data_IF_064887238344
#
_entry.id   IF_064887238344
#
_cell.length_a   1.000
_cell.length_b   1.000
_cell.length_c   1.000
_cell.angle_alpha   90.00
_cell.angle_beta   90.00
_cell.angle_gamma   90.00
#
_symmetry.space_group_name_H-M   'P 1'
#
loop_
_entity.id
_entity.type
_entity.pdbx_description
1 polymer ?
#
# COMPACT_ATOMS: atom_id res chain seq x y z
N UNK A 1 -3.80 -23.98 -40.28
CA UNK A 1 -2.52 -24.06 -39.45
C UNK A 1 -1.78 -25.36 -39.11
N UNK A 2 -0.48 -25.41 -39.54
CA UNK A 2 0.02 -26.90 -39.01
C UNK A 2 0.10 -27.53 -38.00
N UNK A 3 -0.18 -28.63 -37.51
CA UNK A 3 0.33 -29.51 -36.54
C UNK A 3 1.09 -29.73 -36.47
N UNK A 4 1.62 -29.71 -34.55
CA UNK A 4 2.74 -30.44 -34.13
C UNK A 4 2.61 -31.11 -33.05
N UNK A 5 3.16 -32.51 -33.34
CA UNK A 5 2.83 -33.23 -32.26
C UNK A 5 4.01 -33.60 -31.09
N UNK A 6 3.72 -32.90 -29.66
CA UNK A 6 4.51 -32.88 -28.72
C UNK A 6 4.24 -34.23 -27.49
N UNK A 7 5.56 -34.78 -27.36
CA UNK A 7 5.24 -35.65 -26.04
C UNK A 7 5.25 -35.30 -24.31
N UNK A 8 4.33 -35.30 -24.02
CA UNK A 8 4.30 -35.25 -22.68
C UNK A 8 3.78 -36.31 -21.44
N UNK A 9 4.37 -35.76 -20.43
CA UNK A 9 4.74 -36.84 -19.42
C UNK A 9 3.24 -37.17 -18.91
N UNK A 10 2.89 -38.16 -18.79
CA UNK A 10 1.28 -39.08 -18.17
C UNK A 10 0.84 -37.95 -17.51
N UNK A 11 1.88 -37.65 -16.08
CA UNK A 11 0.78 -37.19 -14.63
C UNK A 11 1.17 -35.43 -15.60
N UNK A 12 1.81 -35.01 -16.32
CA UNK A 12 1.77 -33.27 -16.92
C UNK A 12 0.13 -33.60 -17.79
N UNK A 13 -0.05 -34.38 -18.43
CA UNK A 13 -1.16 -34.83 -19.74
C UNK A 13 -2.31 -34.60 -18.80
N UNK A 14 -2.29 -35.47 -17.43
CA UNK A 14 -3.24 -35.65 -16.67
C UNK A 14 -3.56 -34.00 -15.75
N UNK A 15 -3.11 -33.76 -15.12
CA UNK A 15 -3.09 -32.40 -14.84
C UNK A 15 -3.37 -31.31 -15.68
N UNK A 16 -2.81 -31.43 -17.05
CA UNK A 16 -3.18 -30.35 -17.83
C UNK A 16 -5.12 -30.48 -18.17
N UNK A 17 -5.18 -31.76 -18.35
CA UNK A 17 -6.77 -32.42 -18.69
C UNK A 17 -7.50 -31.82 -17.32
N UNK A 18 -7.11 -32.03 -16.35
CA UNK A 18 -7.96 -31.49 -14.98
C UNK A 18 -8.23 -29.92 -15.05
N UNK A 19 -7.73 -29.55 -15.89
CA UNK A 19 -7.71 -27.71 -15.59
C UNK A 19 -8.37 -27.53 -17.19
N UNK A 20 -8.71 -28.10 -18.61
CA UNK A 20 -9.70 -28.09 -19.48
C UNK A 20 -11.10 -27.40 -18.74
N UNK A 21 -11.19 -26.56 -19.76
CA UNK A 21 -12.68 -26.61 -19.44
C UNK A 21 -13.32 -27.17 -20.45
N UNK A 22 -15.04 -27.31 -20.43
CA UNK A 22 -15.29 -28.68 -21.46
C UNK A 22 -16.15 -27.65 -22.54
N UNK A 23 -15.56 -26.35 -23.06
CA UNK A 23 -15.98 -25.65 -23.98
C UNK A 23 -14.91 -25.75 -24.49
N UNK A 24 -13.20 -25.86 -24.21
CA UNK A 24 -12.16 -25.43 -24.45
C UNK A 24 -11.37 -26.73 -25.24
N UNK A 25 -10.67 -26.28 -26.33
CA UNK A 25 -9.76 -27.40 -26.68
C UNK A 25 -7.91 -27.35 -26.01
N UNK A 26 -7.46 -28.08 -26.50
CA UNK A 26 -6.01 -28.53 -25.81
C UNK A 26 -5.15 -27.60 -25.84
N UNK A 27 -5.66 -27.27 -27.13
CA UNK A 27 -4.65 -26.07 -27.30
C UNK A 27 -4.84 -24.76 -27.66
N UNK A 28 -6.65 -24.08 -27.06
CA UNK A 28 -6.61 -23.28 -26.25
C UNK A 28 -6.53 -23.03 -24.68
N UNK A 29 -6.19 -24.36 -24.27
CA UNK A 29 -5.06 -24.52 -22.70
C UNK A 29 -4.29 -23.62 -22.61
N UNK A 30 -3.49 -24.60 -23.79
CA UNK A 30 -2.53 -24.11 -23.84
C UNK A 30 -1.89 -22.68 -24.29
N UNK A 31 -2.72 -22.13 -24.77
CA UNK A 31 -2.75 -20.73 -25.80
C UNK A 31 -3.17 -19.75 -24.21
N UNK A 32 -3.89 -20.53 -23.41
CA UNK A 32 -5.16 -19.50 -22.45
C UNK A 32 -3.36 -19.76 -21.41
N UNK A 33 -2.90 -20.78 -20.87
CA UNK A 33 -1.73 -20.90 -19.85
C UNK A 33 -0.37 -19.79 -20.37
N UNK A 34 0.17 -20.17 -21.45
CA UNK A 34 0.75 -19.34 -22.25
C UNK A 34 0.58 -17.52 -22.38
N UNK A 35 -0.53 -17.35 -22.25
CA UNK A 35 -1.33 -15.82 -22.04
C UNK A 35 -0.55 -15.22 -21.06
N UNK A 36 0.61 -14.88 -21.34
CA UNK A 36 1.34 -13.74 -20.33
C UNK A 36 0.91 -12.57 -20.04
N UNK A 37 -0.55 -11.79 -21.07
CA UNK A 37 -1.25 -10.77 -20.53
C UNK A 37 -1.98 -10.75 -19.45
N UNK A 38 -1.89 -12.18 -18.88
CA UNK A 38 -2.36 -12.01 -17.23
C UNK A 38 -1.61 -11.37 -16.69
N UNK A 39 -1.01 -10.52 -16.45
CA UNK A 39 -0.33 -9.30 -15.52
C UNK A 39 -0.23 -9.73 -14.51
N UNK A 40 1.47 -10.03 -14.36
CA UNK A 40 1.94 -10.55 -12.89
C UNK A 40 0.94 -10.18 -11.98
N UNK A 41 -0.06 -10.36 -11.38
CA UNK A 41 -0.11 -10.34 -10.25
C UNK A 41 0.12 -9.76 -8.81
N UNK A 42 2.15 -9.81 -9.00
CA UNK A 42 3.05 -9.49 -8.08
C UNK A 42 3.39 -8.36 -8.86
N UNK A 43 2.89 -7.57 -10.08
CA UNK A 43 3.36 -6.24 -10.44
C UNK A 43 2.34 -5.26 -10.29
N UNK A 44 0.94 -6.08 -10.15
CA UNK A 44 0.05 -4.82 -9.27
C UNK A 44 -0.80 -5.12 -8.05
N UNK A 45 -0.66 -5.87 -7.93
CA UNK A 45 -1.18 -6.06 -6.22
C UNK A 45 -0.54 -5.02 -5.41
N UNK A 46 -0.86 -4.10 -5.05
CA UNK A 46 -0.07 -3.70 -3.78
C UNK A 46 0.88 -2.08 -4.69
N UNK A 47 0.96 -2.13 -5.73
CA UNK A 47 1.69 -0.85 -5.93
C UNK A 47 0.57 0.01 -6.13
N UNK A 48 0.96 1.15 -5.95
CA UNK A 48 0.05 2.61 -6.79
C UNK A 48 0.86 2.73 -7.77
N UNK A 49 0.40 3.35 -8.98
CA UNK A 49 0.92 4.24 -10.08
C UNK A 49 1.67 4.89 -9.60
N UNK A 50 2.37 5.65 -10.03
CA UNK A 50 3.46 6.73 -9.49
C UNK A 50 2.65 8.14 -9.51
N UNK A 51 1.51 8.34 -9.94
CA UNK A 51 0.90 10.01 -9.95
C UNK A 51 -0.01 9.83 -8.65
N UNK A 52 -0.45 8.37 -8.55
CA UNK A 52 -1.58 8.36 -7.40
C UNK A 52 -0.45 8.01 -5.80
N UNK A 53 0.79 7.42 -5.84
CA UNK A 53 2.03 7.38 -4.80
C UNK A 53 1.97 8.96 -4.40
N UNK A 54 2.78 9.98 -5.70
CA UNK A 54 3.01 11.17 -5.69
C UNK A 54 1.47 11.85 -5.07
N UNK A 55 0.54 11.34 -5.30
CA UNK A 55 -1.02 12.53 -4.44
C UNK A 55 -1.25 12.03 -3.24
N UNK A 56 -0.76 10.85 -2.68
CA UNK A 56 -0.80 10.21 -1.40
C UNK A 56 0.34 10.55 -0.44
N UNK A 57 1.58 10.81 -1.21
CA UNK A 57 2.74 10.95 -0.33
C UNK A 57 2.63 13.29 0.10
N UNK A 58 1.66 13.32 -1.13
CA UNK A 58 1.72 15.29 -0.69
C UNK A 58 0.59 15.34 0.30
N UNK A 59 -0.56 14.35 0.27
CA UNK A 59 -1.53 14.36 0.97
C UNK A 59 -1.00 14.24 2.53
N UNK A 60 -0.32 13.11 2.58
CA UNK A 60 0.51 12.81 3.93
C UNK A 60 0.78 13.50 4.51
N UNK A 61 2.09 14.53 3.72
CA UNK A 61 3.21 15.86 4.37
C UNK A 61 1.99 17.15 4.34
N UNK A 62 0.93 17.33 4.22
CA UNK A 62 0.01 18.40 4.22
C UNK A 62 -0.53 17.79 5.55
N UNK A 63 -1.01 16.73 5.96
CA UNK A 63 -1.61 16.36 7.51
C UNK A 63 -0.34 16.24 8.27
N UNK A 64 1.13 15.64 7.92
CA UNK A 64 1.74 15.71 8.88
C UNK A 64 2.47 17.46 9.68
N UNK A 65 2.61 18.13 8.61
CA UNK A 65 2.68 19.55 8.87
C UNK A 65 1.52 20.19 9.81
N UNK A 66 0.22 20.12 9.14
CA UNK A 66 -0.61 20.21 10.12
C UNK A 66 -0.72 20.02 11.89
N UNK A 67 -0.96 18.68 11.56
CA UNK A 67 -0.44 17.88 13.28
C UNK A 67 1.11 18.77 13.77
N UNK A 68 1.87 18.57 13.40
CA UNK A 68 3.12 18.91 14.13
C UNK A 68 2.78 20.50 14.07
N UNK A 69 2.25 21.42 13.49
CA UNK A 69 2.41 22.90 14.31
C UNK A 69 1.05 22.92 15.57
N UNK A 70 0.08 22.17 15.23
CA UNK A 70 -0.92 22.39 16.30
C UNK A 70 -0.65 22.36 17.27
N UNK A 71 0.89 20.74 17.53
CA UNK A 71 1.31 20.12 18.95
C UNK A 71 2.03 21.20 19.27
N UNK A 72 3.13 22.05 18.61
CA UNK A 72 4.02 22.99 18.56
C UNK A 72 3.29 24.10 19.44
N UNK A 73 2.70 24.21 19.07
CA UNK A 73 1.05 25.19 19.06
C UNK A 73 0.86 25.23 20.67
N UNK A 74 0.17 23.74 20.97
CA UNK A 74 -0.71 23.19 22.62
C UNK A 74 1.04 23.42 23.34
N UNK A 75 2.20 23.21 22.83
CA UNK A 75 3.20 22.48 23.59
C UNK A 75 3.71 24.06 24.50
N UNK A 76 3.48 25.57 22.92
CA UNK A 76 3.79 26.72 23.71
C UNK A 76 2.98 27.06 24.55
N UNK A 77 1.71 26.81 24.55
CA UNK A 77 0.60 27.81 25.40
C UNK A 77 0.60 27.37 26.51
N UNK A 78 0.82 25.77 26.89
CA UNK A 78 1.16 24.64 28.10
C UNK A 78 2.12 25.48 28.51
N UNK A 79 3.51 25.46 28.10
CA UNK A 79 4.58 26.11 29.00
C UNK A 79 4.07 27.42 29.26
N UNK A 80 3.66 28.47 28.65
CA UNK A 80 3.11 29.81 28.82
C UNK A 80 2.48 29.75 29.86
N UNK A 81 1.29 29.39 30.39
CA UNK A 81 0.24 28.89 31.42
C UNK A 81 0.80 28.59 32.12
N UNK A 82 2.18 27.84 32.47
CA UNK A 82 2.80 27.14 33.36
C UNK A 82 3.66 27.97 33.76
N UNK A 83 4.30 29.07 32.98
CA UNK A 83 5.05 30.06 33.81
C UNK A 83 4.39 31.02 34.19
N UNK A 84 3.24 31.57 34.18
CA UNK A 84 2.39 32.48 34.48
C UNK A 84 2.15 32.33 36.10
N UNK A 85 1.69 31.18 35.97
CA UNK A 85 0.95 30.30 37.53
C UNK A 85 2.21 30.56 38.36
N UNK A 86 3.48 29.95 37.73
CA UNK A 86 4.99 30.13 38.78
C UNK A 86 5.23 31.23 38.99
N UNK A 87 4.91 32.60 38.46
CA UNK A 87 4.85 34.05 39.15
C UNK A 87 4.19 34.66 39.81
N UNK A 88 2.64 34.06 39.86
CA UNK A 88 1.91 34.53 40.81
C UNK A 88 2.54 33.66 42.17
N UNK A 89 2.95 33.17 41.94
CA UNK A 89 3.14 32.46 43.32
C UNK A 89 4.72 32.83 44.36
N UNK A 90 5.54 33.38 43.42
CA UNK A 90 6.24 33.95 43.62
C UNK A 90 6.15 35.48 44.37
N UNK A 91 5.22 36.47 43.73
CA UNK A 91 5.03 37.56 44.46
C UNK A 91 4.16 36.95 45.67
N UNK A 92 4.17 36.09 46.43
CA UNK A 92 3.27 35.57 47.45
C UNK A 92 3.95 35.78 48.93
N UNK A 93 5.30 35.16 48.75
CA UNK A 93 6.40 34.86 49.28
C UNK A 93 7.10 36.14 50.02
N UNK A 94 7.05 36.96 49.98
CA UNK A 94 8.10 38.22 50.39
C UNK A 94 7.26 38.61 52.08
N UNK A 95 6.34 38.19 52.33
CA UNK A 95 5.81 38.82 54.00
C UNK A 95 5.88 37.43 54.83
N UNK A 96 7.22 37.54 55.37
CA UNK A 96 7.32 36.58 56.87
C UNK A 96 8.51 37.22 56.98
#
# INVERSE_FOLDING_TARGET
MGTKTIGVQEDVYERLRARKREDESFTDLLDRLMDESRTDWRETFGRLQDEDAAALEAAVKSVRERSSGGYAERQRDAIEAFADVGADSAEGSDDT
#
